data_IF_363092603314
#
_entry.id   IF_363092603314
#
_cell.length_a   1.000
_cell.length_b   1.000
_cell.length_c   1.000
_cell.angle_alpha   90.00
_cell.angle_beta   90.00
_cell.angle_gamma   90.00
#
_symmetry.space_group_name_H-M   'P 1'
#
loop_
_entity.id
_entity.type
_entity.pdbx_description
1 polymer ?
#
# COMPACT_ATOMS: atom_id res chain seq x y z
N UNK A 1 -16.98 0.08 -13.73
CA UNK A 1 -17.80 1.66 -14.01
C UNK A 1 -17.50 2.03 -12.82
N UNK A 2 -16.63 3.22 -12.78
CA UNK A 2 -16.33 4.25 -11.89
C UNK A 2 -17.10 4.83 -11.18
N UNK A 3 -17.84 5.22 -10.83
CA UNK A 3 -18.76 6.34 -10.13
C UNK A 3 -18.11 7.27 -9.61
N UNK A 4 -17.86 8.54 -10.88
CA UNK A 4 -17.59 9.93 -10.87
C UNK A 4 -17.80 10.38 -9.53
N UNK A 5 -16.95 10.47 -8.02
CA UNK A 5 -17.25 10.72 -7.19
C UNK A 5 -17.30 12.62 -7.27
N UNK A 6 -18.98 13.29 -7.60
CA UNK A 6 -18.74 14.65 -7.82
C UNK A 6 -18.45 15.33 -5.91
N UNK A 7 -17.67 15.86 -5.64
CA UNK A 7 -17.33 16.81 -4.78
C UNK A 7 -17.66 17.83 -4.38
N UNK A 8 -18.51 18.69 -3.45
CA UNK A 8 -19.10 19.60 -3.22
C UNK A 8 -18.09 20.38 -2.28
N UNK A 9 -18.23 21.58 -2.71
CA UNK A 9 -17.49 22.32 -1.02
C UNK A 9 -18.40 23.78 -0.50
N UNK A 10 -18.43 24.20 0.39
CA UNK A 10 -19.33 24.77 0.78
C UNK A 10 -18.94 26.35 0.65
N UNK A 11 -19.43 27.55 0.94
CA UNK A 11 -19.08 28.44 1.92
C UNK A 11 -19.25 28.70 2.46
N UNK A 12 -18.65 29.99 3.65
CA UNK A 12 -18.92 29.62 5.33
C UNK A 12 -20.51 29.83 5.56
N UNK A 13 -21.01 31.48 4.52
CA UNK A 13 -22.08 31.51 5.19
C UNK A 13 -23.15 30.45 4.60
N UNK A 14 -22.99 29.92 3.77
CA UNK A 14 -23.96 28.11 3.88
C UNK A 14 -24.02 27.90 4.88
N UNK A 15 -22.55 27.14 5.07
CA UNK A 15 -22.60 26.10 6.36
C UNK A 15 -23.46 26.87 7.27
N UNK A 16 -23.46 27.78 7.69
CA UNK A 16 -24.24 28.72 8.81
C UNK A 16 -25.54 28.78 8.84
N UNK A 17 -26.34 29.07 6.96
CA UNK A 17 -27.31 28.65 6.99
C UNK A 17 -28.36 27.24 6.98
N UNK A 18 -27.06 26.06 6.70
CA UNK A 18 -27.51 25.12 6.64
C UNK A 18 -27.79 24.45 8.26
N UNK A 19 -26.54 25.24 8.85
CA UNK A 19 -26.77 24.69 10.24
C UNK A 19 -28.09 24.82 11.23
N UNK A 20 -28.67 26.42 10.93
CA UNK A 20 -29.68 27.40 11.36
C UNK A 20 -30.85 26.75 10.77
N UNK A 21 -31.35 26.24 9.81
CA UNK A 21 -32.08 25.66 9.02
C UNK A 21 -32.15 24.13 9.41
N UNK A 22 -31.54 23.31 9.45
CA UNK A 22 -31.29 21.83 9.92
C UNK A 22 -32.03 21.60 11.32
N UNK A 23 -31.57 22.42 12.24
CA UNK A 23 -31.85 22.58 13.56
C UNK A 23 -33.55 22.75 13.58
N UNK A 24 -33.84 23.89 12.74
CA UNK A 24 -35.64 24.14 12.76
C UNK A 24 -36.48 23.57 12.03
N UNK A 25 -35.93 22.46 10.65
CA UNK A 25 -36.40 21.95 9.96
C UNK A 25 -36.26 20.31 9.81
N UNK A 26 -35.70 19.57 10.41
CA UNK A 26 -35.09 18.44 10.95
C UNK A 26 -36.07 18.00 12.43
N UNK A 27 -36.22 16.70 12.54
CA UNK A 27 -36.62 16.05 13.42
C UNK A 27 -35.10 15.87 14.25
N UNK A 28 -35.81 15.68 15.48
CA UNK A 28 -34.43 15.67 16.89
C UNK A 28 -34.17 14.20 16.45
N UNK A 29 -34.35 13.36 15.85
CA UNK A 29 -33.79 12.29 15.04
C UNK A 29 -32.73 12.03 13.97
N UNK A 30 -33.27 12.74 13.39
CA UNK A 30 -31.95 13.54 11.80
C UNK A 30 -31.11 14.36 12.15
N UNK A 31 -31.72 15.29 13.31
CA UNK A 31 -30.96 16.04 13.79
C UNK A 31 -28.89 14.85 14.88
N UNK A 32 -29.90 14.64 15.08
CA UNK A 32 -28.96 13.19 16.04
C UNK A 32 -27.99 12.45 14.68
N UNK A 33 -28.66 11.80 13.86
CA UNK A 33 -27.93 11.25 12.80
C UNK A 33 -26.75 12.44 11.81
N UNK A 34 -27.02 13.61 11.54
CA UNK A 34 -26.59 14.70 11.17
C UNK A 34 -24.67 14.72 11.68
N UNK A 35 -25.45 15.25 13.00
CA UNK A 35 -24.22 15.11 14.30
C UNK A 35 -22.63 14.00 14.27
N UNK A 36 -23.92 12.81 14.40
CA UNK A 36 -23.25 11.71 14.70
C UNK A 36 -22.46 11.04 13.87
N UNK A 37 -22.76 11.44 12.08
CA UNK A 37 -22.19 11.27 10.63
C UNK A 37 -21.35 12.47 10.46
N UNK A 38 -21.13 13.69 11.10
CA UNK A 38 -20.23 14.58 10.93
C UNK A 38 -20.99 15.16 10.00
N UNK A 39 -21.95 15.00 9.52
CA UNK A 39 -22.91 15.80 8.36
C UNK A 39 -23.27 17.51 8.90
N UNK A 40 -22.42 18.26 8.79
CA UNK A 40 -22.42 19.58 9.52
C UNK A 40 -22.64 20.58 8.05
N UNK A 41 -22.70 20.03 6.99
CA UNK A 41 -22.72 21.02 5.82
C UNK A 41 -23.58 20.35 4.51
N UNK A 42 -23.74 21.40 3.89
CA UNK A 42 -25.08 21.19 2.77
C UNK A 42 -23.97 20.18 2.16
N UNK A 43 -22.85 20.60 1.93
CA UNK A 43 -21.88 19.53 0.82
C UNK A 43 -21.94 18.35 1.64
N UNK A 44 -21.39 18.25 2.66
CA UNK A 44 -21.17 16.59 2.95
C UNK A 44 -22.82 15.78 3.24
N UNK A 45 -24.06 16.29 3.17
CA UNK A 45 -25.23 15.83 3.36
C UNK A 45 -25.55 15.32 2.25
N UNK A 46 -25.39 15.95 1.03
CA UNK A 46 -25.52 16.10 -0.85
C UNK A 46 -24.65 14.78 -0.61
N UNK A 47 -23.25 14.77 -0.51
CA UNK A 47 -22.20 13.62 -0.94
C UNK A 47 -22.91 12.30 -0.29
N UNK A 48 -23.37 12.29 1.09
CA UNK A 48 -23.58 11.41 2.08
C UNK A 48 -25.25 10.99 1.24
N UNK A 49 -26.52 11.90 0.97
CA UNK A 49 -27.73 11.58 -0.04
C UNK A 49 -27.13 10.77 -1.12
N UNK A 50 -25.89 10.72 -2.45
CA UNK A 50 -26.24 10.24 -3.27
C UNK A 50 -24.89 9.62 -3.20
N UNK A 51 -24.75 8.84 -2.48
CA UNK A 51 -23.50 8.05 -2.18
C UNK A 51 -24.65 6.87 -2.07
N UNK A 52 -24.85 5.49 -2.56
CA UNK A 52 -25.33 4.59 -2.15
C UNK A 52 -24.57 3.79 -0.67
N UNK A 53 -23.24 3.91 -0.77
CA UNK A 53 -22.00 3.30 0.03
C UNK A 53 -22.25 3.76 2.05
N UNK A 54 -22.99 4.70 1.74
CA UNK A 54 -23.16 5.34 3.19
C UNK A 54 -24.46 4.79 3.73
N UNK A 55 -25.50 4.59 2.80
CA UNK A 55 -26.53 3.97 3.49
C UNK A 55 -26.29 2.19 4.17
N UNK A 56 -25.42 1.57 3.61
CA UNK A 56 -24.75 0.33 4.18
C UNK A 56 -24.12 0.50 5.15
N UNK A 57 -23.50 1.58 5.72
CA UNK A 57 -22.73 1.52 6.79
C UNK A 57 -23.81 1.97 8.48
N UNK A 58 -24.46 3.04 7.63
CA UNK A 58 -25.74 3.97 9.04
C UNK A 58 -26.91 2.80 8.61
N UNK A 59 -26.97 1.58 8.15
CA UNK A 59 -27.92 0.58 8.84
C UNK A 59 -27.94 0.22 10.26
N UNK A 60 -26.37 -0.03 10.60
CA UNK A 60 -25.54 -0.19 11.97
C UNK A 60 -26.12 1.19 12.89
N UNK A 61 -26.46 1.95 12.88
CA UNK A 61 -26.71 3.71 13.48
C UNK A 61 -28.32 2.77 13.99
N UNK A 62 -28.33 3.21 15.15
CA UNK A 62 -29.23 3.02 16.11
C UNK A 62 -30.17 3.98 15.76
N UNK A 63 -31.43 3.47 15.11
CA UNK A 63 -32.76 4.51 14.99
C UNK A 63 -32.68 5.11 13.13
N UNK A 64 -31.15 4.62 12.65
CA UNK A 64 -31.17 5.16 10.95
C UNK A 64 -32.20 4.20 10.54
N UNK A 65 -34.16 4.59 9.86
CA UNK A 65 -34.93 3.58 9.55
C UNK A 65 -35.06 4.53 8.04
N UNK A 66 -35.77 4.10 7.48
CA UNK A 66 -36.40 4.45 6.19
C UNK A 66 -37.26 6.06 6.15
N UNK A 67 -37.61 5.99 7.15
CA UNK A 67 -38.24 7.44 7.21
C UNK A 67 -37.00 8.41 7.46
N UNK A 68 -36.27 8.34 8.30
CA UNK A 68 -34.90 8.80 8.46
C UNK A 68 -34.27 9.35 7.50
N UNK A 69 -34.22 8.13 6.92
CA UNK A 69 -32.87 8.63 5.26
C UNK A 69 -34.11 9.58 4.09
N UNK A 70 -35.50 9.38 4.09
CA UNK A 70 -36.50 9.86 3.10
C UNK A 70 -36.54 11.45 3.94
N UNK A 71 -36.23 12.11 5.02
CA UNK A 71 -36.46 13.21 5.70
C UNK A 71 -35.28 13.65 5.37
N UNK A 72 -33.75 13.18 5.56
CA UNK A 72 -32.30 13.58 4.87
C UNK A 72 -32.37 14.19 3.56
N UNK A 73 -33.11 13.06 2.99
CA UNK A 73 -33.14 13.44 1.49
C UNK A 73 -34.28 14.80 1.06
N UNK A 74 -35.26 14.73 1.74
CA UNK A 74 -36.16 16.15 1.59
C UNK A 74 -35.43 17.08 1.88
N UNK A 75 -34.81 17.04 3.12
CA UNK A 75 -34.09 18.52 3.15
C UNK A 75 -33.05 18.58 2.88
N UNK A 76 -32.51 17.81 1.75
CA UNK A 76 -31.48 17.98 0.80
C UNK A 76 -32.07 19.23 -0.35
N UNK A 77 -32.89 18.13 -0.63
CA UNK A 77 -33.88 18.55 -2.09
C UNK A 77 -33.82 20.04 -1.36
N UNK A 78 -34.76 20.14 -0.32
CA UNK A 78 -35.22 21.47 -0.19
C UNK A 78 -34.10 22.55 0.18
N UNK A 79 -33.33 22.43 0.57
CA UNK A 79 -32.31 23.37 0.99
C UNK A 79 -31.62 23.51 -0.43
N UNK A 80 -31.26 22.32 -1.29
CA UNK A 80 -30.45 23.01 -2.98
C UNK A 80 -31.52 23.49 -3.07
N UNK A 81 -33.34 23.60 -3.44
CA UNK A 81 -34.24 24.91 -4.34
C UNK A 81 -34.63 26.00 -3.43
N UNK A 82 -33.63 26.23 -1.75
CA UNK A 82 -34.15 27.79 -1.36
C UNK A 82 -32.87 28.66 -1.59
N UNK A 83 -31.51 27.56 -1.67
CA UNK A 83 -30.43 28.29 -1.35
C UNK A 83 -29.87 27.78 -2.75
N UNK A 84 -30.05 28.11 -3.96
CA UNK A 84 -29.51 27.54 -5.38
C UNK A 84 -28.38 27.76 -5.67
N UNK A 85 -27.36 27.28 -6.51
CA UNK A 85 -26.27 26.34 -6.77
C UNK A 85 -25.08 28.17 -6.94
N UNK A 86 -25.33 28.93 -6.68
CA UNK A 86 -24.02 29.77 -6.18
C UNK A 86 -22.98 29.76 -5.18
N UNK A 87 -23.83 28.33 -4.19
CA UNK A 87 -23.10 28.03 -3.87
C UNK A 87 -22.57 26.48 -3.77
N UNK A 88 -22.69 25.78 -4.36
CA UNK A 88 -21.72 24.91 -5.05
C UNK A 88 -20.76 25.02 -6.44
N UNK A 89 -20.04 24.97 -5.51
CA UNK A 89 -18.39 24.79 -6.99
C UNK A 89 -18.17 23.33 -6.90
N UNK A 90 -18.56 22.92 -8.23
CA UNK A 90 -18.16 21.57 -8.85
C UNK A 90 -16.48 21.67 -9.41
N UNK A 91 -15.69 20.82 -7.88
CA UNK A 91 -14.53 20.88 -8.53
C UNK A 91 -13.95 20.24 -9.57
N UNK A 92 -13.02 20.84 -10.65
CA UNK A 92 -12.40 19.99 -11.80
C UNK A 92 -11.56 18.82 -10.97
N UNK A 93 -11.11 17.62 -11.72
CA UNK A 93 -10.10 17.25 -11.20
C UNK A 93 -9.09 17.40 -10.49
N UNK A 94 -8.59 18.97 -10.73
CA UNK A 94 -7.10 19.41 -10.06
C UNK A 94 -7.31 19.75 -9.03
N UNK A 95 -8.55 20.69 -9.21
CA UNK A 95 -9.01 21.43 -7.74
C UNK A 95 -9.23 21.05 -6.88
N UNK A 96 -10.24 19.14 -6.62
CA UNK A 96 -10.42 18.07 -6.39
C UNK A 96 -9.39 17.24 -5.45
N UNK A 97 -7.97 17.01 -6.19
CA UNK A 97 -6.68 16.87 -6.16
C UNK A 97 -5.94 18.13 -4.86
N UNK A 98 -6.15 19.25 -5.27
CA UNK A 98 -5.20 20.46 -4.61
C UNK A 98 -6.31 20.31 -2.93
N UNK A 99 -7.59 20.06 -3.20
CA UNK A 99 -8.19 20.26 -2.22
C UNK A 99 -7.93 19.02 -0.91
N UNK A 100 -7.96 17.37 -1.87
CA UNK A 100 -7.94 16.30 -0.69
C UNK A 100 -6.47 16.56 -0.50
N UNK A 101 -5.60 17.42 -0.83
CA UNK A 101 -4.06 16.87 -0.61
C UNK A 101 -4.39 18.06 0.92
N UNK A 102 -4.46 19.04 0.53
CA UNK A 102 -4.62 20.24 1.47
C UNK A 102 -4.88 19.69 2.77
N UNK A 103 -5.87 18.98 2.55
CA UNK A 103 -7.20 18.65 4.25
C UNK A 103 -6.44 17.55 4.41
N UNK A 104 -6.05 16.24 3.77
CA UNK A 104 -5.08 15.21 4.82
C UNK A 104 -3.89 14.70 4.25
N UNK A 105 -3.19 15.98 3.66
CA UNK A 105 -1.99 15.60 3.31
C UNK A 105 -0.72 16.68 4.46
N UNK A 106 -0.97 16.63 5.61
CA UNK A 106 -0.53 17.59 6.70
C UNK A 106 1.43 17.42 6.39
N UNK A 107 1.56 16.31 5.59
CA UNK A 107 3.11 16.32 6.19
C UNK A 107 3.77 16.81 4.18
N UNK A 108 3.21 17.43 4.01
CA UNK A 108 3.61 18.10 2.71
C UNK A 108 3.22 19.36 2.77
N UNK A 109 4.87 20.52 2.67
CA UNK A 109 4.72 21.60 2.43
C UNK A 109 4.17 22.35 0.74
N UNK A 110 3.87 23.75 0.95
CA UNK A 110 3.61 24.53 -0.18
C UNK A 110 4.06 23.75 -1.48
N UNK A 111 5.50 23.52 -0.92
CA UNK A 111 6.32 23.69 -2.33
C UNK A 111 6.04 21.77 -2.63
N UNK A 112 5.53 21.23 -1.98
CA UNK A 112 5.49 19.87 -2.15
C UNK A 112 4.45 19.68 -2.61
N UNK A 113 3.30 20.31 -2.43
CA UNK A 113 2.16 20.22 -2.69
C UNK A 113 2.11 21.03 -4.07
N UNK A 114 2.92 22.11 -5.14
CA UNK A 114 3.13 22.77 -5.99
C UNK A 114 3.39 21.33 -6.98
N UNK A 115 4.65 20.97 -6.88
CA UNK A 115 5.36 19.40 -7.09
C UNK A 115 4.32 18.61 -7.52
N UNK A 116 3.93 17.78 -6.04
CA UNK A 116 2.69 16.74 -6.87
C UNK A 116 1.46 17.25 -7.86
N UNK A 117 1.28 18.91 -7.99
CA UNK A 117 -0.02 18.83 -8.82
C UNK A 117 0.64 19.24 -9.81
N UNK A 118 2.18 19.69 -10.34
CA UNK A 118 2.54 19.63 -11.57
C UNK A 118 2.98 18.60 -12.45
N UNK A 119 3.15 17.45 -11.27
CA UNK A 119 3.64 15.96 -11.65
C UNK A 119 2.10 15.53 -12.37
N UNK A 120 1.18 15.50 -11.90
CA UNK A 120 -0.39 15.26 -11.87
C UNK A 120 -0.59 15.76 -13.37
N UNK A 121 -0.68 17.00 -13.73
CA UNK A 121 -0.59 17.54 -15.06
C UNK A 121 -0.07 16.91 -15.53
N UNK A 122 1.27 16.66 -15.87
CA UNK A 122 1.78 16.20 -17.18
C UNK A 122 1.93 14.87 -16.92
N UNK A 123 1.81 14.04 -16.21
CA UNK A 123 1.18 12.43 -16.37
C UNK A 123 0.40 11.91 -16.54
N UNK A 124 -0.61 12.53 -15.24
CA UNK A 124 -2.12 12.34 -15.26
C UNK A 124 -1.75 11.09 -14.44
N UNK A 125 -0.52 11.20 -13.36
CA UNK A 125 -0.43 9.92 -12.35
C UNK A 125 0.17 10.82 -11.34
N UNK A 126 -0.02 9.96 -9.91
CA UNK A 126 0.51 10.77 -8.86
C UNK A 126 2.01 10.19 -8.58
N UNK A 127 2.57 11.05 -8.00
CA UNK A 127 4.09 10.82 -7.34
C UNK A 127 4.01 10.19 -6.02
N UNK A 128 3.16 9.17 -5.79
CA UNK A 128 3.30 8.48 -4.89
C UNK A 128 4.55 8.30 -3.94
N UNK A 129 5.84 7.49 -4.63
CA UNK A 129 7.15 7.51 -3.96
C UNK A 129 7.66 8.73 -3.20
N UNK A 130 7.16 9.88 -4.29
CA UNK A 130 7.94 11.26 -3.57
C UNK A 130 6.97 11.55 -2.65
N UNK A 131 5.76 11.55 -2.65
CA UNK A 131 5.08 11.40 -1.22
C UNK A 131 5.27 10.97 -0.12
N UNK A 132 5.28 9.35 -0.10
CA UNK A 132 5.70 8.78 0.70
C UNK A 132 7.27 8.79 1.23
N UNK A 133 8.51 9.69 0.77
CA UNK A 133 9.50 10.27 0.90
C UNK A 133 9.16 11.31 2.25
N UNK A 134 8.34 12.48 1.45
CA UNK A 134 7.81 13.63 2.32
C UNK A 134 7.24 12.78 3.56
N UNK A 135 5.97 11.83 3.54
CA UNK A 135 5.49 11.46 4.83
C UNK A 135 6.77 11.29 6.28
N UNK A 136 7.86 10.66 5.85
CA UNK A 136 8.98 10.39 6.58
C UNK A 136 10.07 11.15 6.38
N UNK A 137 10.06 12.21 5.65
CA UNK A 137 10.95 13.96 5.91
C UNK A 137 10.96 14.36 7.12
N UNK A 138 9.34 14.77 6.79
CA UNK A 138 8.95 15.93 7.56
C UNK A 138 7.81 15.20 8.99
N UNK A 139 8.05 14.01 9.24
CA UNK A 139 7.98 13.56 10.36
C UNK A 139 8.44 13.94 11.75
N UNK A 140 8.21 14.45 12.31
CA UNK A 140 8.16 14.99 13.68
C UNK A 140 8.08 13.50 14.44
N UNK A 141 8.20 12.16 14.20
CA UNK A 141 8.08 11.18 15.08
C UNK A 141 9.29 10.71 15.13
N UNK A 142 10.01 10.76 16.22
CA UNK A 142 11.47 10.04 16.17
C UNK A 142 11.37 8.32 15.62
N UNK A 143 10.45 7.57 15.94
CA UNK A 143 9.74 5.93 15.21
C UNK A 143 10.31 6.36 14.04
N UNK A 144 9.53 7.37 13.04
CA UNK A 144 9.46 7.51 11.70
C UNK A 144 11.26 7.92 11.25
N UNK A 145 11.71 8.65 11.82
CA UNK A 145 12.92 9.25 11.54
C UNK A 145 14.03 8.00 11.84
N UNK A 146 13.81 7.06 12.93
CA UNK A 146 15.00 5.71 12.72
C UNK A 146 14.38 5.19 11.70
N UNK A 147 13.33 4.65 10.78
CA UNK A 147 12.87 3.88 10.53
C UNK A 147 13.28 4.48 8.89
N UNK A 148 13.19 5.65 8.63
CA UNK A 148 13.76 6.94 7.54
C UNK A 148 15.26 6.49 7.37
N UNK A 149 15.89 6.51 8.37
CA UNK A 149 17.47 6.73 8.41
C UNK A 149 17.97 5.01 8.53
N UNK A 150 17.31 4.24 9.13
CA UNK A 150 17.53 2.83 8.91
C UNK A 150 17.60 2.57 7.68
N UNK A 151 16.52 2.51 6.41
CA UNK A 151 15.60 2.39 5.34
C UNK A 151 16.88 3.23 4.21
N UNK A 152 17.19 4.62 4.96
CA UNK A 152 18.15 5.48 3.31
C UNK A 152 16.91 6.04 2.53
N UNK A 153 16.08 6.22 3.09
CA UNK A 153 15.20 6.96 2.09
C UNK A 153 14.95 8.25 1.70
N UNK A 154 15.75 9.32 2.62
CA UNK A 154 15.93 10.56 2.17
C UNK A 154 17.77 10.47 2.30
N UNK A 155 18.40 9.71 2.81
CA UNK A 155 20.17 9.94 2.60
C UNK A 155 20.42 8.48 2.82
N UNK A 156 21.68 8.29 3.38
CA UNK A 156 22.43 6.78 3.31
C UNK A 156 22.31 6.39 4.11
N UNK A 157 21.71 4.42 4.15
CA UNK A 157 21.43 3.73 5.00
C UNK A 157 22.23 4.19 6.47
N UNK A 158 21.51 4.32 7.36
CA UNK A 158 22.83 4.61 8.92
C UNK A 158 22.35 2.88 8.98
N UNK A 159 23.42 2.39 9.63
CA UNK A 159 23.96 1.03 10.55
C UNK A 159 23.11 1.27 11.80
N UNK A 160 22.82 0.13 12.59
CA UNK A 160 22.38 0.36 13.72
C UNK A 160 23.31 0.76 15.36
N UNK A 161 24.65 0.71 14.99
CA UNK A 161 25.26 1.41 16.15
C UNK A 161 25.18 2.68 15.50
N UNK A 162 25.26 3.32 14.11
CA UNK A 162 25.06 4.35 14.13
C UNK A 162 23.37 5.19 14.89
N UNK A 163 22.52 4.27 14.18
CA UNK A 163 21.17 5.10 14.89
C UNK A 163 21.04 5.33 16.14
N UNK A 164 21.82 4.08 17.19
CA UNK A 164 21.86 4.18 18.50
C UNK A 164 23.06 5.22 18.76
N UNK A 165 23.74 5.84 18.33
CA UNK A 165 24.48 6.90 18.21
C UNK A 165 23.79 8.36 18.61
N UNK A 166 22.82 8.36 17.05
CA UNK A 166 22.16 9.68 16.63
C UNK A 166 21.37 9.93 17.41
N UNK A 167 20.56 8.65 17.90
CA UNK A 167 18.93 8.93 18.93
C UNK A 167 19.43 8.48 19.94
N UNK A 168 20.56 8.32 20.71
CA UNK A 168 20.99 8.31 21.99
C UNK A 168 19.94 6.82 22.86
N UNK A 169 19.86 5.55 21.79
CA UNK A 169 18.81 4.66 22.41
C UNK A 169 19.69 3.62 22.23
N UNK A 170 18.91 2.52 23.67
CA UNK A 170 19.69 1.22 23.43
C UNK A 170 19.45 0.42 22.45
N UNK A 171 20.48 -1.11 22.06
CA UNK A 171 20.18 -1.33 20.34
C UNK A 171 18.78 -1.91 20.73
N UNK A 172 17.75 -2.36 22.01
CA UNK A 172 17.06 -3.57 22.08
C UNK A 172 15.94 -2.49 21.92
N UNK A 173 15.71 -0.65 21.96
CA UNK A 173 14.60 -0.01 21.58
C UNK A 173 14.69 0.38 19.99
N UNK A 174 15.83 0.13 19.64
CA UNK A 174 16.46 1.01 18.00
C UNK A 174 15.80 -0.66 17.24
N UNK A 175 15.89 -1.77 17.72
CA UNK A 175 15.49 -2.95 16.92
C UNK A 175 13.96 -3.08 17.16
N UNK A 176 13.24 -2.36 18.12
CA UNK A 176 12.22 -2.39 18.18
C UNK A 176 11.16 -1.30 17.20
N UNK A 177 12.21 -0.47 17.09
CA UNK A 177 11.56 0.34 16.34
C UNK A 177 11.89 0.04 14.74
N UNK A 178 12.46 -0.52 14.33
CA UNK A 178 12.90 -0.94 13.16
C UNK A 178 11.84 -2.04 12.53
N UNK A 179 11.33 -3.10 13.68
CA UNK A 179 10.66 -4.13 13.48
C UNK A 179 9.58 -3.79 13.77
N UNK A 180 8.58 -2.66 13.68
CA UNK A 180 7.27 -1.68 12.95
C UNK A 180 7.78 -1.25 11.44
N UNK A 181 8.88 -1.19 10.76
CA UNK A 181 8.89 -0.74 9.52
C UNK A 181 8.02 -1.01 8.60
N UNK A 182 7.31 -2.49 8.62
CA UNK A 182 5.76 -2.35 7.82
C UNK A 182 5.01 -1.96 8.10
N UNK A 183 4.94 -1.82 9.47
CA UNK A 183 3.57 -0.67 9.59
C UNK A 183 3.25 1.17 9.59
N UNK A 184 4.85 1.09 9.84
CA UNK A 184 4.92 2.59 9.31
C UNK A 184 4.97 2.92 8.16
N UNK A 185 5.54 2.24 6.97
CA UNK A 185 5.16 2.02 5.52
C UNK A 185 3.63 2.18 5.19
N UNK A 186 3.02 1.31 5.84
CA UNK A 186 2.09 1.26 5.18
C UNK A 186 0.97 1.79 6.00
N UNK A 187 1.04 2.56 7.33
CA UNK A 187 0.43 4.29 7.52
C UNK A 187 0.36 4.89 6.27
N UNK A 188 1.87 5.33 5.95
CA UNK A 188 2.24 6.52 5.16
C UNK A 188 1.47 6.12 3.79
N UNK A 189 1.42 5.11 3.32
CA UNK A 189 0.63 4.48 2.22
C UNK A 189 -0.70 4.79 2.30
N UNK A 190 -1.37 4.44 3.37
CA UNK A 190 -3.15 4.70 3.72
C UNK A 190 -3.00 6.14 3.29
N UNK A 191 -1.61 6.88 4.06
CA UNK A 191 -1.93 8.41 4.33
C UNK A 191 -2.27 9.40 3.01
N UNK A 192 -1.27 8.62 1.96
CA UNK A 192 -1.25 9.19 0.35
C UNK A 192 -2.40 8.72 -0.35
N UNK A 193 -2.52 7.40 -0.01
CA UNK A 193 -4.16 6.95 -1.01
C UNK A 193 -5.30 7.91 -0.41
N UNK A 194 -5.43 8.49 1.21
CA UNK A 194 -6.73 9.13 1.27
C UNK A 194 -6.77 10.53 0.85
N UNK A 195 -5.31 11.35 -0.15
CA UNK A 195 -5.33 12.27 -0.43
C UNK A 195 -5.31 12.31 -1.88
N UNK A 196 -5.54 11.24 -2.51
CA UNK A 196 -5.04 10.96 -4.06
C UNK A 196 -5.70 9.93 -4.88
N UNK A 197 -6.89 9.21 -3.88
CA UNK A 197 -7.70 8.20 -4.11
C UNK A 197 -7.22 7.03 -5.24
N UNK A 198 -5.81 7.01 -5.49
CA UNK A 198 -5.37 6.28 -6.41
C UNK A 198 -4.82 5.36 -5.73
N UNK A 199 -3.96 4.07 -6.40
CA UNK A 199 -3.66 2.77 -5.96
C UNK A 199 -2.48 2.73 -6.78
N UNK A 200 -1.74 2.03 -6.14
CA UNK A 200 -0.29 1.70 -6.99
C UNK A 200 0.20 0.88 -8.24
N UNK A 201 -1.27 0.61 -8.47
CA UNK A 201 -1.43 -0.07 -10.41
C UNK A 201 -0.62 0.97 -10.40
N UNK A 202 -0.75 2.61 -11.26
CA UNK A 202 -0.19 2.90 -11.75
C UNK A 202 1.24 2.49 -12.46
N UNK A 203 2.04 2.02 -11.45
CA UNK A 203 3.36 1.73 -11.94
C UNK A 203 3.12 0.09 -12.17
N UNK A 204 2.06 -0.22 -12.87
CA UNK A 204 1.87 -1.61 -13.74
C UNK A 204 3.04 -2.70 -12.73
N UNK A 205 3.38 -2.64 -11.36
CA UNK A 205 4.01 -3.98 -10.47
C UNK A 205 3.65 -4.96 -10.76
N UNK A 206 2.47 -5.22 -10.96
CA UNK A 206 1.73 -6.28 -11.25
C UNK A 206 2.09 -7.33 -12.96
N UNK A 207 2.15 -6.15 -13.77
CA UNK A 207 2.83 -6.13 -15.07
C UNK A 207 4.00 -6.48 -15.39
N UNK A 208 4.87 -5.95 -14.71
CA UNK A 208 6.38 -5.45 -15.00
C UNK A 208 7.13 -6.43 -13.94
N UNK A 209 6.53 -6.55 -12.41
CA UNK A 209 8.14 -7.03 -11.48
C UNK A 209 7.06 -8.40 -10.82
N UNK A 210 5.71 -8.54 -10.68
CA UNK A 210 4.81 -9.42 -10.33
C UNK A 210 5.34 -10.77 -10.82
N UNK A 211 4.85 -10.99 -12.20
CA UNK A 211 5.00 -12.27 -12.65
C UNK A 211 5.80 -13.63 -12.75
N UNK A 212 6.74 -13.06 -11.31
CA UNK A 212 7.84 -13.70 -11.33
C UNK A 212 7.67 -14.17 -9.56
N UNK A 213 7.28 -15.38 -9.56
CA UNK A 213 7.21 -15.97 -7.66
C UNK A 213 8.03 -15.80 -7.16
N UNK A 214 9.60 -15.09 -7.67
CA UNK A 214 11.10 -14.85 -6.88
C UNK A 214 11.20 -13.99 -7.64
N UNK A 215 11.80 -12.97 -6.86
CA UNK A 215 12.49 -11.50 -7.56
C UNK A 215 13.73 -11.64 -7.00
N UNK A 216 14.42 -10.60 -7.58
CA UNK A 216 15.70 -9.84 -6.91
C UNK A 216 15.52 -8.43 -7.05
N UNK A 217 16.74 -7.83 -6.24
CA UNK A 217 16.53 -6.72 -6.72
C UNK A 217 16.84 -6.03 -8.42
N UNK A 218 17.23 -7.01 -9.08
CA UNK A 218 17.54 -6.60 -10.52
C UNK A 218 15.98 -6.36 -11.21
N UNK A 219 15.01 -7.17 -10.76
CA UNK A 219 13.79 -7.48 -11.48
C UNK A 219 13.08 -5.91 -10.88
N UNK A 220 13.60 -5.14 -10.07
CA UNK A 220 13.03 -3.67 -9.97
C UNK A 220 13.99 -2.80 -10.70
N UNK A 221 15.03 -3.20 -11.19
CA UNK A 221 15.93 -1.61 -11.62
C UNK A 221 15.07 -1.20 -12.67
N UNK A 222 14.53 -1.29 -13.20
CA UNK A 222 14.15 -0.44 -14.92
C UNK A 222 13.01 0.14 -14.16
N UNK A 223 11.94 -0.25 -13.21
CA UNK A 223 11.19 0.81 -12.44
C UNK A 223 11.60 1.64 -11.82
N UNK A 224 12.78 1.08 -10.81
CA UNK A 224 13.49 2.49 -9.70
C UNK A 224 14.00 2.79 -10.87
N UNK A 225 14.62 2.90 -12.01
CA UNK A 225 15.51 4.25 -13.01
C UNK A 225 14.38 5.04 -13.16
N UNK A 226 13.26 4.41 -13.68
CA UNK A 226 11.92 5.06 -14.34
C UNK A 226 11.18 6.37 -13.28
N UNK A 227 11.03 5.58 -12.16
CA UNK A 227 10.49 6.45 -11.18
C UNK A 227 11.62 7.47 -9.91
N UNK A 228 12.86 6.93 -10.39
CA UNK A 228 13.49 7.80 -9.53
C UNK A 228 13.72 9.42 -10.43
N UNK A 229 14.02 9.22 -11.75
CA UNK A 229 14.19 10.26 -12.62
C UNK A 229 13.17 10.89 -12.76
N UNK A 230 11.74 10.65 -12.61
CA UNK A 230 10.34 11.43 -12.57
C UNK A 230 10.18 11.62 -11.24
N UNK A 231 10.42 11.17 -10.42
CA UNK A 231 9.63 11.42 -8.69
C UNK A 231 11.19 12.35 -8.22
N UNK A 232 12.30 12.17 -8.86
CA UNK A 232 13.38 13.01 -8.13
C UNK A 232 13.61 12.39 -6.43
N UNK A 233 14.05 10.84 -6.73
CA UNK A 233 13.94 10.00 -5.87
C UNK A 233 15.80 10.28 -5.06
N UNK A 234 16.03 10.24 -4.11
CA UNK A 234 17.44 10.22 -3.50
C UNK A 234 17.95 9.15 -3.11
N UNK A 235 16.92 7.50 -2.49
CA UNK A 235 16.72 6.45 -2.06
C UNK A 235 17.59 5.83 -3.02
N UNK A 236 18.49 4.74 -2.46
CA UNK A 236 19.20 3.39 -3.52
C UNK A 236 18.44 2.71 -4.03
N UNK A 237 18.26 1.71 -4.78
CA UNK A 237 17.74 0.58 -5.30
C UNK A 237 17.18 -0.57 -4.04
N UNK A 238 17.69 -0.36 -3.15
CA UNK A 238 17.83 -1.77 -1.87
C UNK A 238 16.79 -1.08 -1.20
N UNK A 239 16.30 0.38 -1.16
CA UNK A 239 15.22 0.99 -0.22
C UNK A 239 13.92 1.60 -0.78
N UNK A 240 14.47 1.21 -1.79
CA UNK A 240 12.92 1.49 -3.37
C UNK A 240 12.49 0.00 -3.33
N UNK A 241 13.37 -1.27 -3.51
CA UNK A 241 12.60 -2.61 -3.29
C UNK A 241 12.10 -2.39 -1.88
N UNK A 242 12.72 -2.00 -0.98
CA UNK A 242 12.35 -2.24 0.47
C UNK A 242 10.53 -2.00 0.60
N UNK A 243 10.74 -0.98 0.11
CA UNK A 243 9.46 0.02 0.11
C UNK A 243 8.48 -0.41 -0.91
N UNK A 244 8.58 -1.04 -1.94
CA UNK A 244 7.76 -1.66 -3.30
C UNK A 244 7.48 -2.99 -1.94
N UNK A 245 8.31 -4.06 -1.59
CA UNK A 245 8.14 -4.84 -0.69
C UNK A 245 6.71 -4.64 0.35
N UNK A 246 7.18 -3.54 1.43
CA UNK A 246 6.12 -3.57 1.90
C UNK A 246 5.01 -2.39 1.79
N UNK A 247 5.12 -1.70 0.20
CA UNK A 247 3.44 -1.61 -0.12
C UNK A 247 2.79 -2.53 -0.94
N UNK A 248 3.10 -3.73 -1.79
CA UNK A 248 2.74 -4.66 -2.20
C UNK A 248 2.71 -5.42 -1.03
N UNK A 249 2.96 -5.93 -0.21
CA UNK A 249 2.82 -6.81 0.69
C UNK A 249 1.08 -6.34 1.47
N UNK A 250 0.47 -5.25 0.84
CA UNK A 250 -1.05 -5.57 0.58
C UNK A 250 -1.64 -6.02 -0.30
N UNK A 251 -0.84 -6.77 -1.61
CA UNK A 251 -1.65 -7.46 -2.48
C UNK A 251 -1.14 -8.82 -2.49
N UNK A 252 -0.43 -9.31 -1.68
CA UNK A 252 0.23 -10.42 -1.48
C UNK A 252 1.14 -11.07 -0.54
N UNK A 253 1.48 -11.65 -0.10
CA UNK A 253 2.53 -12.25 1.16
C UNK A 253 3.76 -12.08 0.39
N UNK A 254 4.72 -11.19 0.16
CA UNK A 254 5.56 -10.86 0.23
C UNK A 254 7.13 -11.60 1.49
N UNK A 255 8.38 -12.05 1.10
CA UNK A 255 8.88 -12.59 1.70
C UNK A 255 10.28 -12.64 1.60
N UNK A 256 11.03 -11.51 2.54
CA UNK A 256 12.60 -11.78 2.22
C UNK A 256 13.07 -13.12 2.54
N UNK A 257 14.15 -13.66 1.65
CA UNK A 257 14.76 -14.74 1.80
C UNK A 257 16.60 -14.65 1.11
N UNK A 258 17.33 -13.91 1.89
CA UNK A 258 18.72 -13.80 1.93
C UNK A 258 18.63 -12.16 0.71
N UNK A 259 19.33 -12.45 -0.65
CA UNK A 259 19.32 -10.96 -1.20
C UNK A 259 17.81 -11.19 -2.04
N UNK A 260 16.58 -12.23 -2.18
CA UNK A 260 15.77 -12.71 -2.95
C UNK A 260 14.41 -12.71 -2.25
N UNK A 261 13.20 -11.98 -2.92
CA UNK A 261 12.03 -11.50 -2.72
C UNK A 261 11.20 -13.20 -3.25
N UNK A 262 10.23 -13.71 -2.16
CA UNK A 262 9.47 -14.43 -3.00
C UNK A 262 8.28 -14.16 -2.88
N UNK A 263 7.37 -14.23 -3.68
CA UNK A 263 6.17 -13.06 -3.94
C UNK A 263 4.86 -14.27 -4.40
N UNK A 264 3.64 -14.24 -3.64
CA UNK A 264 2.79 -15.23 -3.74
C UNK A 264 1.31 -14.56 -4.50
N UNK A 265 1.40 -14.61 -5.90
CA UNK A 265 0.65 -14.29 -6.63
C UNK A 265 -0.71 -14.57 -6.70
N UNK A 266 -1.85 -14.53 -6.82
CA UNK A 266 -3.26 -15.13 -7.20
C UNK A 266 -3.19 -15.90 -7.89
N UNK A 267 -3.35 -16.34 -8.44
CA UNK A 267 -3.47 -17.43 -10.08
C UNK A 267 -1.93 -17.91 -10.15
N UNK A 268 -0.92 -17.39 -10.05
CA UNK A 268 0.47 -18.06 -9.73
C UNK A 268 0.77 -19.52 -8.76
N UNK A 269 -0.42 -19.55 -7.94
CA UNK A 269 -0.30 -20.73 -6.88
C UNK A 269 0.62 -20.44 -6.14
N UNK A 270 0.29 -21.18 -4.60
CA UNK A 270 1.40 -20.97 -3.39
C UNK A 270 2.68 -21.74 -3.39
N UNK A 271 3.57 -20.53 -3.65
CA UNK A 271 4.81 -21.53 -3.55
C UNK A 271 5.15 -21.74 -2.03
N UNK A 272 5.07 -22.92 -1.68
CA UNK A 272 5.43 -23.20 -0.46
C UNK A 272 6.98 -23.19 0.18
N UNK A 273 7.86 -22.56 -0.39
CA UNK A 273 9.27 -22.41 0.02
C UNK A 273 9.82 -23.02 1.59
N UNK A 274 8.96 -22.91 2.61
CA UNK A 274 9.33 -23.21 3.61
C UNK A 274 9.16 -24.65 3.63
N UNK A 275 8.23 -25.06 3.37
CA UNK A 275 8.24 -26.76 3.38
C UNK A 275 9.14 -27.31 1.99
N UNK A 276 9.62 -26.39 1.07
CA UNK A 276 10.97 -27.42 0.31
C UNK A 276 12.04 -27.05 1.20
N UNK A 277 12.44 -26.23 1.42
CA UNK A 277 13.54 -26.22 2.57
C UNK A 277 13.67 -26.74 3.67
N UNK A 278 12.52 -27.28 4.59
CA UNK A 278 11.93 -28.12 5.22
C UNK A 278 12.54 -30.23 4.99
N UNK A 279 12.45 -29.64 3.40
CA UNK A 279 12.63 -31.18 2.69
C UNK A 279 14.28 -31.47 2.57
N UNK A 280 14.05 -30.21 1.80
CA UNK A 280 15.72 -29.84 1.53
C UNK A 280 16.79 -30.48 3.36
N UNK A 281 16.23 -29.91 4.38
CA UNK A 281 17.31 -30.12 5.74
C UNK A 281 17.01 -31.48 5.89
N UNK A 282 16.00 -32.08 5.33
CA UNK A 282 15.98 -33.58 6.08
C UNK A 282 17.06 -34.35 5.08
N UNK A 283 17.55 -33.84 4.06
CA UNK A 283 18.27 -34.72 3.15
C UNK A 283 19.89 -35.51 3.87
N UNK A 284 19.64 -36.70 4.48
CA UNK A 284 21.10 -37.34 4.97
C UNK A 284 22.67 -36.58 4.53
N UNK A 285 23.16 -35.99 5.00
CA UNK A 285 24.76 -35.78 5.17
C UNK A 285 25.31 -37.16 4.45
N UNK A 286 25.30 -37.65 3.53
CA UNK A 286 25.79 -39.00 3.35
C UNK A 286 26.35 -39.20 2.04
N UNK A 287 27.30 -39.67 1.92
CA UNK A 287 27.57 -40.36 0.23
C UNK A 287 27.18 -40.90 -0.36
N UNK A 288 26.13 -42.13 0.79
CA UNK A 288 25.39 -42.90 -0.10
C UNK A 288 24.02 -42.65 -0.07
N UNK A 289 23.42 -41.53 0.26
CA UNK A 289 22.14 -40.96 0.90
C UNK A 289 21.15 -41.02 -0.84
N UNK A 290 20.18 -41.53 -0.47
CA UNK A 290 18.88 -41.37 -1.78
C UNK A 290 18.99 -39.68 -2.07
N UNK A 291 19.12 -39.27 -3.14
CA UNK A 291 19.52 -38.16 -3.29
C UNK A 291 17.69 -37.65 -3.96
N UNK A 292 17.43 -36.25 -3.31
CA UNK A 292 15.83 -36.05 -3.36
C UNK A 292 15.63 -35.23 -4.85
N UNK A 293 15.12 -35.63 -5.58
CA UNK A 293 13.99 -35.72 -6.99
C UNK A 293 13.02 -34.05 -6.45
N UNK A 294 13.72 -32.93 -6.55
CA UNK A 294 12.58 -31.98 -6.97
C UNK A 294 11.53 -32.05 -7.91
N UNK A 295 12.16 -32.33 -8.92
CA UNK A 295 11.47 -32.52 -10.29
C UNK A 295 9.79 -33.52 -9.88
N UNK A 296 10.29 -34.48 -8.98
CA UNK A 296 9.00 -35.01 -8.73
C UNK A 296 8.19 -34.24 -7.27
N UNK A 297 9.02 -33.99 -6.93
CA UNK A 297 8.59 -33.21 -5.43
C UNK A 297 7.53 -32.32 -5.96
N UNK A 298 7.89 -31.06 -6.99
CA UNK A 298 7.21 -29.73 -8.33
C UNK A 298 5.89 -30.75 -8.88
N UNK A 299 6.08 -31.70 -9.17
CA UNK A 299 4.80 -32.10 -9.53
C UNK A 299 3.52 -33.23 -8.85
N UNK A 300 3.84 -33.30 -7.45
CA UNK A 300 3.23 -33.13 -6.14
C UNK A 300 2.16 -32.33 -6.00
N UNK A 301 2.38 -31.43 -6.45
CA UNK A 301 1.26 -30.06 -5.96
C UNK A 301 1.70 -29.62 -4.26
N UNK A 302 2.16 -30.07 -4.12
CA UNK A 302 2.73 -29.43 -2.42
C UNK A 302 3.27 -28.36 -2.22
N UNK A 303 4.04 -28.10 -3.22
CA UNK A 303 4.98 -26.76 -3.14
C UNK A 303 4.56 -25.95 -3.92
N UNK A 304 3.90 -26.24 -5.46
CA UNK A 304 3.64 -25.19 -6.00
C UNK A 304 2.21 -25.98 -7.36
N UNK A 305 1.11 -25.28 -7.43
CA UNK A 305 0.33 -25.39 -7.99
C UNK A 305 -0.03 -25.41 -9.85
N UNK A 306 0.94 -24.82 -10.18
CA UNK A 306 1.35 -24.50 -11.60
C UNK A 306 2.89 -25.04 -11.90
N UNK A 307 2.86 -26.42 -12.97
CA UNK A 307 4.03 -26.76 -13.27
C UNK A 307 4.77 -25.95 -13.94
N UNK A 308 4.47 -25.54 -14.86
CA UNK A 308 5.07 -24.12 -15.99
C UNK A 308 5.91 -23.05 -15.51
N UNK A 309 5.24 -22.89 -13.88
CA UNK A 309 5.80 -21.35 -13.13
C UNK A 309 7.38 -22.45 -12.48
N UNK A 310 7.03 -23.58 -11.71
CA UNK A 310 7.76 -24.44 -10.94
C UNK A 310 8.78 -24.52 -11.98
N UNK A 311 8.80 -24.92 -13.14
CA UNK A 311 10.09 -25.19 -14.41
C UNK A 311 10.65 -24.27 -14.41
N UNK A 312 10.27 -22.78 -14.33
CA UNK A 312 10.93 -21.45 -14.58
C UNK A 312 12.04 -21.29 -13.18
N UNK A 313 10.90 -21.26 -11.48
CA UNK A 313 11.35 -21.02 -10.60
C UNK A 313 12.58 -21.85 -9.85
N UNK A 314 12.82 -23.19 -10.47
CA UNK A 314 13.45 -24.29 -10.15
C UNK A 314 15.02 -23.83 -10.05
N UNK A 315 15.59 -22.82 -10.84
CA UNK A 315 17.24 -22.84 -10.79
C UNK A 315 17.40 -21.51 -9.98
N UNK A 316 16.35 -20.63 -9.70
CA UNK A 316 16.28 -20.08 -8.45
C UNK A 316 16.49 -20.35 -7.28
N UNK A 317 15.63 -21.63 -6.90
CA UNK A 317 14.82 -21.96 -5.67
C UNK A 317 16.20 -22.67 -5.13
N UNK A 318 16.84 -23.38 -6.24
CA UNK A 318 18.17 -24.49 -6.00
C UNK A 318 19.27 -23.21 -5.33
N UNK A 319 19.05 -22.10 -5.83
CA UNK A 319 20.35 -21.09 -5.70
C UNK A 319 20.03 -20.69 -4.49
N UNK A 320 18.34 -20.42 -3.86
CA UNK A 320 18.56 -19.87 -2.59
C UNK A 320 18.82 -21.03 -1.46
N UNK A 321 18.26 -22.13 -1.52
CA UNK A 321 18.50 -23.29 -1.21
C UNK A 321 19.63 -23.46 -0.58
N UNK A 322 20.87 -23.56 -1.61
CA UNK A 322 22.23 -23.49 -1.55
C UNK A 322 23.18 -21.94 -0.26
N UNK A 323 22.33 -21.27 -0.33
CA UNK A 323 22.73 -20.19 0.14
C UNK A 323 22.37 -20.47 1.81
N UNK A 324 20.74 -21.43 1.58
CA UNK A 324 20.60 -21.13 3.01
C UNK A 324 21.00 -22.54 3.86
N UNK A 325 20.99 -23.52 3.14
CA UNK A 325 21.21 -24.94 3.45
C UNK A 325 22.58 -25.29 3.06
N UNK A 326 23.97 -25.42 4.14
CA UNK A 326 24.88 -25.49 4.29
C UNK A 326 25.60 -26.98 3.13
N UNK A 327 25.94 -27.16 2.39
CA UNK A 327 26.80 -28.41 1.25
C UNK A 327 26.07 -28.99 0.69
N UNK A 328 24.54 -28.25 0.36
CA UNK A 328 23.58 -27.89 -0.48
C UNK A 328 24.53 -28.37 -2.25
N UNK A 329 23.62 -29.34 -3.28
CA UNK A 329 24.22 -29.41 -4.52
C UNK A 329 23.60 -30.34 -5.51
N UNK A 330 23.58 -29.42 -6.17
CA UNK A 330 22.72 -29.98 -7.57
C UNK A 330 23.49 -31.26 -8.62
N UNK A 331 22.99 -32.54 -8.60
CA UNK A 331 23.66 -33.56 -9.24
C UNK A 331 23.30 -33.37 -10.59
N UNK A 332 24.06 -33.69 -11.42
CA UNK A 332 24.19 -34.30 -12.67
C UNK A 332 23.10 -35.31 -13.07
N UNK A 333 22.05 -35.08 -13.92
CA UNK A 333 20.89 -35.55 -14.12
C UNK A 333 20.49 -36.07 -15.48
N UNK A 334 20.15 -37.42 -16.04
CA UNK A 334 19.62 -36.99 -17.41
C UNK A 334 18.41 -36.73 -17.48
N UNK A 335 18.12 -35.90 -18.34
CA UNK A 335 16.18 -35.21 -18.98
C UNK A 335 15.83 -34.50 -17.91
N UNK A 336 14.80 -33.99 -17.86
CA UNK A 336 14.14 -32.71 -16.66
C UNK A 336 14.28 -33.59 -15.36
N UNK A 337 15.08 -34.22 -15.21
CA UNK A 337 14.84 -34.29 -13.88
C UNK A 337 16.09 -33.37 -12.86
N UNK A 338 15.92 -33.11 -11.52
CA UNK A 338 16.70 -32.08 -11.31
C UNK A 338 16.88 -32.73 -9.52
N UNK A 339 17.90 -32.66 -9.37
CA UNK A 339 18.49 -34.27 -7.91
C UNK A 339 19.23 -33.15 -6.66
N UNK A 340 18.53 -32.88 -6.05
CA UNK A 340 19.76 -32.28 -4.98
C UNK A 340 20.29 -33.39 -4.00
N UNK A 341 21.50 -32.92 -3.97
CA UNK A 341 21.95 -33.87 -1.99
C UNK A 341 22.74 -33.43 -1.91
N UNK A 342 22.84 -33.24 -0.15
CA UNK A 342 24.04 -32.66 0.76
C UNK A 342 25.19 -33.76 0.95
N UNK A 343 26.58 -32.96 1.46
CA UNK A 343 27.58 -33.28 1.62
C UNK A 343 28.14 -33.32 2.61
#
# INVERSE_FOLDING_TARGET
MEENKQEYVDTQERIDTFQDESWKKLSVRANNILKAMELDTPAKLKAFVDSDFYLGKCRRLINFGKKTQEELRAFCEYFEQNHPASAYHVLSERETLEYNIRRNASFLHAEDIDFVLSYFDCTNHYPMFYMLVKYFEHSDWRKYQIIRDNLGICEERKTKEQLMEIYHLSQTTINGEIFSTDHAIWRAANSIERCVANDWEQYKLSDNVLKKPILTNEDFLPLYQSVKEAEQLKMDLECFVEICYHTLGFFGRIEQRGKYWLYTVDGVGNFRFDWLLQDFRKIPRTKKAEPFDLSEACRNTEYWSNEKVVRKAVPTVIEIAKQMIWHLYQLPSKGNKIIIAKS
#
